data_IF_232058234073
#
_entry.id   IF_232058234073
#
_cell.length_a   1.000
_cell.length_b   1.000
_cell.length_c   1.000
_cell.angle_alpha   90.00
_cell.angle_beta   90.00
_cell.angle_gamma   90.00
#
_symmetry.space_group_name_H-M   'P 1'
#
loop_
_entity.id
_entity.type
_entity.pdbx_description
1 polymer ?
#
# COMPACT_ATOMS: atom_id res chain seq x y z
N UNK A 1 -51.07 49.23 -19.79
CA UNK A 1 -50.09 49.55 -20.68
C UNK A 1 -48.49 49.00 -19.94
N UNK A 2 -48.55 49.27 -18.73
CA UNK A 2 -47.33 49.08 -17.68
C UNK A 2 -47.06 47.57 -17.75
N UNK A 3 -48.01 46.63 -17.29
CA UNK A 3 -47.86 45.29 -17.66
C UNK A 3 -47.39 44.83 -18.69
N UNK A 4 -47.66 45.68 -20.24
CA UNK A 4 -46.69 44.56 -21.11
C UNK A 4 -45.46 45.78 -21.15
N UNK A 5 -45.09 46.66 -20.39
CA UNK A 5 -43.74 46.69 -20.88
C UNK A 5 -42.90 45.82 -20.02
N UNK A 6 -43.59 45.64 -18.38
CA UNK A 6 -42.72 44.32 -17.54
C UNK A 6 -42.41 43.30 -17.94
N UNK A 7 -43.84 42.38 -18.80
CA UNK A 7 -43.15 41.64 -19.56
C UNK A 7 -41.94 41.23 -20.35
N UNK A 8 -41.70 42.70 -21.04
CA UNK A 8 -40.75 42.76 -22.15
C UNK A 8 -39.56 43.06 -21.55
N UNK A 9 -39.27 43.56 -20.45
CA UNK A 9 -38.18 43.77 -19.59
C UNK A 9 -37.50 42.40 -19.25
N UNK A 10 -38.65 41.78 -18.41
CA UNK A 10 -38.56 40.01 -18.05
C UNK A 10 -38.08 39.35 -19.19
N UNK A 11 -38.99 39.32 -20.18
CA UNK A 11 -38.23 38.49 -21.56
C UNK A 11 -36.81 38.53 -21.92
N UNK A 12 -36.39 40.09 -22.15
CA UNK A 12 -34.94 40.72 -22.25
C UNK A 12 -34.30 39.80 -21.31
N UNK A 13 -34.46 40.76 -19.67
CA UNK A 13 -33.53 40.08 -18.79
C UNK A 13 -33.57 37.98 -18.93
N UNK A 14 -34.30 37.37 -18.91
CA UNK A 14 -34.33 35.77 -19.24
C UNK A 14 -33.71 36.14 -20.69
N UNK A 15 -33.70 36.20 -21.47
CA UNK A 15 -32.96 35.95 -22.93
C UNK A 15 -31.46 36.52 -22.11
N UNK A 16 -30.79 37.10 -21.58
CA UNK A 16 -29.67 38.04 -21.44
C UNK A 16 -29.15 36.60 -20.56
N UNK A 17 -30.09 36.22 -19.77
CA UNK A 17 -29.47 35.33 -18.60
C UNK A 17 -28.88 34.08 -19.18
N UNK A 18 -29.94 33.66 -20.48
CA UNK A 18 -29.66 32.52 -20.84
C UNK A 18 -28.53 32.31 -21.66
N UNK A 19 -28.59 33.29 -22.83
CA UNK A 19 -27.21 33.82 -23.05
C UNK A 19 -26.50 33.90 -22.77
N UNK A 20 -25.87 34.04 -21.42
CA UNK A 20 -24.83 33.96 -20.29
C UNK A 20 -24.84 33.19 -19.80
N UNK A 21 -25.32 32.07 -19.91
CA UNK A 21 -25.39 30.79 -18.97
C UNK A 21 -25.15 29.76 -20.42
N UNK A 22 -25.23 30.15 -21.18
CA UNK A 22 -24.93 29.60 -22.46
C UNK A 22 -23.42 29.68 -22.79
N UNK A 23 -22.91 31.10 -22.91
CA UNK A 23 -21.69 31.44 -22.60
C UNK A 23 -20.56 31.11 -21.91
N UNK A 24 -20.94 31.15 -20.28
CA UNK A 24 -20.32 30.38 -19.32
C UNK A 24 -20.15 28.45 -19.88
N UNK A 25 -21.42 28.11 -19.92
CA UNK A 25 -21.17 26.56 -20.07
C UNK A 25 -20.27 26.22 -21.08
N UNK A 26 -20.13 27.23 -22.60
CA UNK A 26 -19.32 27.14 -23.16
C UNK A 26 -17.50 27.51 -22.93
N UNK A 27 -17.64 28.31 -22.07
CA UNK A 27 -16.16 28.67 -21.62
C UNK A 27 -15.25 27.29 -20.70
N UNK A 28 -16.59 26.65 -19.74
CA UNK A 28 -16.33 25.82 -18.88
C UNK A 28 -16.03 25.05 -19.82
N UNK A 29 -16.64 24.22 -20.42
CA UNK A 29 -15.86 23.15 -21.55
C UNK A 29 -14.87 23.56 -21.97
N UNK A 30 -14.46 24.50 -22.51
CA UNK A 30 -13.20 24.63 -23.27
C UNK A 30 -12.03 24.95 -22.05
N UNK A 31 -12.52 25.51 -21.10
CA UNK A 31 -11.09 25.22 -20.08
C UNK A 31 -11.14 23.37 -19.55
N UNK A 32 -12.21 22.88 -19.62
CA UNK A 32 -12.25 21.23 -18.99
C UNK A 32 -11.23 20.57 -20.37
N UNK A 33 -11.25 20.73 -21.42
CA UNK A 33 -10.75 20.89 -23.23
C UNK A 33 -9.65 20.95 -22.97
N UNK A 34 -8.92 22.00 -22.31
CA UNK A 34 -7.60 22.62 -21.64
C UNK A 34 -7.15 22.15 -20.83
N UNK A 35 -7.51 21.55 -19.91
CA UNK A 35 -6.80 20.94 -18.57
C UNK A 35 -6.95 19.33 -18.91
N UNK A 36 -7.46 19.03 -19.81
CA UNK A 36 -7.64 17.20 -19.59
C UNK A 36 -6.37 17.53 -20.72
N UNK A 37 -5.98 18.36 -22.02
CA UNK A 37 -4.56 18.67 -22.50
C UNK A 37 -3.60 18.47 -21.38
N UNK A 38 -3.54 19.95 -20.77
CA UNK A 38 -2.59 19.80 -19.72
C UNK A 38 -2.14 18.48 -19.08
N UNK A 39 -3.13 17.96 -18.19
CA UNK A 39 -3.06 16.66 -17.86
C UNK A 39 -2.23 15.46 -18.84
N UNK A 40 -2.45 15.39 -19.61
CA UNK A 40 -2.13 14.61 -20.97
C UNK A 40 -0.55 14.75 -21.21
N UNK A 41 0.12 16.44 -21.19
CA UNK A 41 1.37 16.83 -21.35
C UNK A 41 2.07 16.63 -20.39
N UNK A 42 1.28 16.61 -18.88
CA UNK A 42 2.31 16.52 -17.68
C UNK A 42 2.40 15.03 -17.30
N UNK A 43 1.57 14.01 -18.14
CA UNK A 43 2.00 12.49 -18.06
C UNK A 43 2.85 12.36 -19.12
N UNK A 44 2.44 12.64 -20.11
CA UNK A 44 3.99 12.92 -21.57
C UNK A 44 5.12 13.28 -20.56
N UNK A 45 5.07 14.20 -20.12
CA UNK A 45 6.61 15.33 -19.18
C UNK A 45 7.09 13.98 -18.34
N UNK A 46 6.00 13.62 -17.69
CA UNK A 46 6.49 12.31 -16.42
C UNK A 46 7.09 11.32 -17.37
N UNK A 47 6.77 10.89 -17.88
CA UNK A 47 7.51 9.72 -19.43
C UNK A 47 8.32 10.31 -19.44
N UNK A 48 8.47 11.35 -20.31
CA UNK A 48 9.97 11.94 -20.74
C UNK A 48 10.82 12.27 -19.73
N UNK A 49 10.56 12.66 -18.51
CA UNK A 49 11.59 12.92 -17.27
C UNK A 49 11.88 11.97 -16.96
N UNK A 50 11.26 10.80 -17.09
CA UNK A 50 11.71 9.42 -16.55
C UNK A 50 12.12 8.51 -17.73
N UNK A 51 12.45 8.47 -19.03
CA UNK A 51 13.09 8.57 -20.32
C UNK A 51 14.56 9.50 -20.11
N UNK A 52 14.45 10.51 -19.65
CA UNK A 52 15.79 11.31 -19.34
C UNK A 52 16.60 10.85 -18.27
N UNK A 53 16.00 10.42 -17.64
CA UNK A 53 16.43 9.69 -15.99
C UNK A 53 17.19 8.81 -16.64
N UNK A 54 16.29 7.70 -17.31
CA UNK A 54 16.96 6.04 -17.81
C UNK A 54 18.36 6.97 -18.70
N UNK A 55 18.06 7.82 -19.26
CA UNK A 55 19.46 8.23 -20.45
C UNK A 55 20.40 8.59 -19.62
N UNK A 56 20.41 9.68 -18.39
CA UNK A 56 20.93 10.31 -17.95
C UNK A 56 21.82 8.75 -16.77
N UNK A 57 21.14 7.98 -16.72
CA UNK A 57 21.70 6.50 -15.70
C UNK A 57 22.62 6.00 -16.81
N UNK A 58 21.99 6.17 -18.08
CA UNK A 58 23.24 5.10 -19.19
C UNK A 58 24.20 5.97 -19.80
N UNK A 59 24.37 7.25 -19.48
CA UNK A 59 25.27 8.03 -19.87
C UNK A 59 26.14 8.46 -18.66
N UNK A 60 25.54 8.06 -17.40
CA UNK A 60 26.55 8.38 -15.93
C UNK A 60 27.42 7.46 -15.74
N UNK A 61 27.38 6.31 -17.02
CA UNK A 61 28.67 5.43 -17.48
C UNK A 61 30.01 6.16 -18.00
N UNK A 62 30.25 7.07 -17.42
CA UNK A 62 31.41 7.95 -18.15
C UNK A 62 32.35 8.53 -17.27
N UNK A 63 31.87 8.45 -15.45
CA UNK A 63 32.83 8.57 -14.66
C UNK A 63 31.83 8.09 -13.32
N UNK A 64 32.51 7.49 -12.52
CA UNK A 64 32.39 7.13 -11.57
C UNK A 64 32.30 7.79 -10.14
N UNK A 65 31.73 8.22 -10.02
CA UNK A 65 31.58 9.13 -8.47
C UNK A 65 30.61 7.79 -7.40
N UNK A 66 30.97 8.08 -6.52
CA UNK A 66 30.63 6.43 -5.85
C UNK A 66 28.93 6.59 -5.18
N UNK A 67 28.46 7.97 -5.35
CA UNK A 67 26.89 7.80 -5.04
C UNK A 67 25.98 8.00 -6.04
N UNK A 68 26.39 7.83 -7.50
CA UNK A 68 25.57 7.70 -8.76
C UNK A 68 25.29 6.35 -8.38
N UNK A 69 25.89 5.64 -7.79
CA UNK A 69 25.34 3.97 -8.34
C UNK A 69 24.35 3.47 -7.44
N UNK A 70 23.85 4.16 -6.69
CA UNK A 70 22.47 3.70 -5.83
C UNK A 70 21.47 4.37 -7.20
N UNK A 71 21.54 5.59 -6.67
CA UNK A 71 20.45 5.77 -7.55
C UNK A 71 20.09 5.11 -9.20
N UNK A 72 21.56 4.72 -9.69
CA UNK A 72 21.33 4.02 -10.76
C UNK A 72 20.44 2.35 -10.86
N UNK A 73 21.06 2.01 -9.90
CA UNK A 73 20.57 0.89 -9.18
C UNK A 73 18.92 0.57 -8.66
N UNK A 74 18.72 1.79 -7.48
CA UNK A 74 17.34 2.12 -8.21
C UNK A 74 16.44 2.66 -9.10
N UNK A 75 16.85 2.98 -9.98
CA UNK A 75 15.94 3.12 -11.46
C UNK A 75 16.04 1.88 -12.42
N UNK A 76 17.10 1.22 -12.32
CA UNK A 76 17.21 0.12 -13.15
C UNK A 76 16.05 -1.02 -12.74
N UNK A 77 15.88 -1.15 -11.53
CA UNK A 77 15.16 -1.52 -10.47
C UNK A 77 13.76 -1.49 -10.69
N UNK A 78 13.34 -0.26 -10.82
CA UNK A 78 11.70 0.05 -10.98
C UNK A 78 11.68 -0.16 -12.80
N UNK A 79 12.69 0.42 -13.67
CA UNK A 79 12.63 -0.07 -14.83
C UNK A 79 12.31 -1.70 -15.22
N UNK A 80 12.82 -2.47 -14.65
CA UNK A 80 12.49 -3.91 -14.65
C UNK A 80 11.14 -4.75 -14.12
N UNK A 81 10.64 -3.80 -12.97
CA UNK A 81 9.94 -3.87 -12.37
C UNK A 81 8.84 -3.53 -13.55
N UNK A 82 8.63 -2.47 -13.58
CA UNK A 82 7.93 -1.97 -14.66
C UNK A 82 7.79 -2.32 -16.11
N UNK A 83 8.82 -2.43 -16.75
CA UNK A 83 8.17 -3.52 -17.83
C UNK A 83 7.78 -5.10 -17.32
N UNK A 84 8.45 -5.88 -16.55
CA UNK A 84 7.62 -7.27 -16.43
C UNK A 84 6.42 -7.04 -15.96
N UNK A 85 5.56 -5.79 -15.24
CA UNK A 85 4.38 -5.75 -14.87
C UNK A 85 3.67 -5.46 -16.36
N UNK A 86 4.14 -4.50 -16.94
CA UNK A 86 3.60 -3.96 -17.94
C UNK A 86 3.00 -5.01 -18.84
N UNK A 87 4.42 -6.09 -19.03
CA UNK A 87 4.23 -7.25 -19.90
C UNK A 87 3.31 -8.37 -18.99
N UNK A 88 2.99 -8.19 -17.48
CA UNK A 88 1.86 -8.81 -17.49
C UNK A 88 0.61 -8.50 -17.45
N UNK A 89 0.42 -7.25 -17.45
CA UNK A 89 -0.69 -6.65 -17.56
C UNK A 89 -1.41 -7.03 -18.99
N UNK A 90 -0.46 -6.74 -19.97
CA UNK A 90 -0.63 -6.95 -21.60
C UNK A 90 -1.22 -8.35 -21.81
N UNK A 91 -0.64 -9.29 -20.96
CA UNK A 91 -1.13 -10.62 -21.10
C UNK A 91 -2.18 -10.94 -20.81
N UNK A 92 -2.48 -10.53 -19.47
CA UNK A 92 -3.88 -10.69 -18.59
C UNK A 92 -5.04 -9.32 -19.27
N UNK A 93 -4.87 -8.64 -19.91
CA UNK A 93 -5.31 -7.88 -21.08
C UNK A 93 -6.04 -8.62 -22.22
N UNK A 94 -4.88 -9.23 -22.93
CA UNK A 94 -5.15 -10.21 -24.45
C UNK A 94 -6.16 -11.25 -23.51
N UNK A 95 -6.09 -11.67 -22.51
CA UNK A 95 -7.05 -12.79 -21.91
C UNK A 95 -8.68 -12.41 -21.94
N UNK A 96 -7.95 -11.09 -21.09
CA UNK A 96 -10.04 -10.45 -20.80
C UNK A 96 -11.26 -9.94 -22.07
N UNK A 97 -9.91 -9.12 -23.07
CA UNK A 97 -10.53 -8.75 -24.45
C UNK A 97 -11.16 -9.53 -25.15
N UNK A 98 -11.32 -10.70 -25.08
CA UNK A 98 -11.42 -11.91 -26.03
C UNK A 98 -13.40 -12.19 -25.41
N UNK A 99 -13.82 -11.69 -24.50
CA UNK A 99 -15.69 -11.98 -24.07
C UNK A 99 -16.30 -10.68 -25.01
N UNK A 100 -16.79 -11.20 -25.63
CA UNK A 100 -17.66 -9.85 -26.18
C UNK A 100 -18.31 -8.75 -25.57
N UNK A 101 -18.40 -8.04 -26.53
CA UNK A 101 -19.15 -6.44 -25.67
C UNK A 101 -20.40 -6.68 -25.33
N UNK A 102 -20.75 -6.17 -24.14
CA UNK A 102 -21.80 -5.47 -23.26
C UNK A 102 -21.65 -6.04 -21.97
N UNK A 103 -20.88 -7.34 -21.49
CA UNK A 103 -21.18 -7.61 -19.58
C UNK A 103 -20.21 -6.25 -19.38
N UNK A 104 -21.32 -5.66 -18.24
CA UNK A 104 -21.17 -4.83 -16.78
C UNK A 104 -19.46 -4.60 -16.98
N UNK A 105 -19.13 -3.07 -17.27
CA UNK A 105 -17.77 -2.65 -17.33
C UNK A 105 -17.05 -3.01 -15.80
N UNK A 106 -16.07 -3.79 -16.08
CA UNK A 106 -15.39 -4.04 -14.71
C UNK A 106 -14.93 -2.73 -13.95
N UNK A 107 -15.11 -2.86 -12.77
CA UNK A 107 -13.84 -1.61 -11.72
C UNK A 107 -12.45 -2.38 -12.14
N UNK A 108 -12.06 -1.07 -13.33
CA UNK A 108 -10.69 -1.16 -13.41
C UNK A 108 -9.78 0.44 -12.61
N UNK A 109 -8.37 -0.28 -12.90
CA UNK A 109 -7.56 0.69 -11.57
C UNK A 109 -7.26 1.67 -12.77
N UNK A 110 -7.65 1.91 -13.59
CA UNK A 110 -7.61 3.20 -14.55
C UNK A 110 -8.47 4.14 -14.32
N UNK A 111 -9.71 3.67 -14.04
CA UNK A 111 -11.08 4.15 -14.01
C UNK A 111 -11.19 4.96 -12.20
N UNK A 112 -10.71 3.70 -11.44
CA UNK A 112 -10.53 4.36 -9.99
C UNK A 112 -9.28 5.78 -10.47
N UNK A 113 -8.30 5.37 -11.00
CA UNK A 113 -7.18 6.53 -10.96
C UNK A 113 -7.78 7.86 -11.43
N UNK A 114 -8.70 7.51 -12.50
CA UNK A 114 -9.42 8.77 -13.05
C UNK A 114 -10.28 9.39 -11.83
N UNK A 115 -10.71 9.07 -10.93
CA UNK A 115 -11.18 9.65 -9.94
C UNK A 115 -10.64 10.22 -9.23
N UNK A 116 -9.41 10.23 -8.71
CA UNK A 116 -8.46 10.73 -8.03
C UNK A 116 -8.17 11.92 -8.19
N UNK A 117 -8.71 12.91 -6.98
CA UNK A 117 -8.32 14.42 -7.51
C UNK A 117 -7.05 14.91 -6.18
N UNK A 118 -6.43 15.78 -6.64
CA UNK A 118 -5.25 16.13 -5.68
C UNK A 118 -5.92 16.73 -4.72
N UNK A 119 -7.21 17.27 -4.09
CA UNK A 119 -7.35 17.69 -2.80
C UNK A 119 -7.79 16.71 -2.30
N UNK A 120 -8.45 15.34 -2.61
CA UNK A 120 -9.12 13.99 -2.12
C UNK A 120 -7.62 13.79 -1.50
N UNK A 121 -6.60 13.34 -2.34
CA UNK A 121 -5.15 12.77 -1.68
C UNK A 121 -4.68 13.29 -0.75
N UNK A 122 -4.72 14.93 -0.73
CA UNK A 122 -4.13 15.89 0.47
C UNK A 122 -5.52 15.53 1.36
N UNK A 123 -6.80 15.58 1.77
CA UNK A 123 -7.40 14.86 2.57
C UNK A 123 -7.34 13.74 3.32
N UNK A 124 -6.94 12.87 2.52
CA UNK A 124 -7.01 11.78 3.27
C UNK A 124 -5.27 11.36 3.80
N UNK A 125 -4.18 11.84 3.50
CA UNK A 125 -3.13 12.77 3.85
C UNK A 125 -2.84 12.74 4.89
N UNK A 126 -3.91 14.10 5.39
CA UNK A 126 -4.01 14.12 6.73
C UNK A 126 -4.66 13.86 7.86
N UNK A 127 -5.86 12.74 7.06
CA UNK A 127 -6.54 11.92 7.99
C UNK A 127 -5.92 10.91 9.10
N UNK A 128 -6.22 11.08 10.37
CA UNK A 128 -6.09 10.12 11.44
C UNK A 128 -6.11 8.76 10.68
N UNK A 129 -4.97 7.75 11.16
CA UNK A 129 -5.34 5.86 11.33
C UNK A 129 -6.78 5.76 11.34
N UNK A 130 -7.54 6.42 12.77
CA UNK A 130 -8.94 6.41 13.39
C UNK A 130 -10.07 6.69 12.30
N UNK A 131 -9.90 7.53 11.72
CA UNK A 131 -10.96 8.46 10.66
C UNK A 131 -10.98 7.59 9.61
N UNK A 132 -9.76 7.15 9.23
CA UNK A 132 -9.81 6.25 7.63
C UNK A 132 -10.10 4.85 7.73
N UNK A 133 -10.55 4.57 9.49
CA UNK A 133 -10.49 2.86 9.83
C UNK A 133 -12.00 3.03 9.72
N UNK A 134 -12.79 3.85 10.33
CA UNK A 134 -13.94 4.18 10.26
C UNK A 134 -14.61 4.43 9.02
N UNK A 135 -13.89 5.44 7.82
CA UNK A 135 -14.91 5.01 6.53
C UNK A 135 -14.98 3.77 6.04
N UNK A 136 -13.37 3.02 6.01
CA UNK A 136 -13.77 1.70 5.48
C UNK A 136 -14.33 0.86 6.26
N UNK A 137 -14.61 1.03 7.22
CA UNK A 137 -15.86 0.21 8.06
C UNK A 137 -16.96 0.48 7.38
N UNK A 138 -17.34 1.78 7.42
CA UNK A 138 -18.62 1.95 6.51
C UNK A 138 -19.27 1.74 5.42
N UNK A 139 -17.69 2.34 4.41
CA UNK A 139 -17.69 1.40 3.21
C UNK A 139 -17.99 -0.27 2.75
N UNK A 140 -17.35 -0.72 4.21
CA UNK A 140 -17.60 -2.02 4.26
C UNK A 140 -19.02 -3.06 4.20
N UNK A 141 -19.41 -2.41 5.68
CA UNK A 141 -21.27 -2.13 5.84
C UNK A 141 -21.91 -2.17 5.01
N UNK A 142 -21.77 -1.01 4.21
CA UNK A 142 -22.71 -0.92 2.74
C UNK A 142 -21.90 -1.81 1.83
N UNK A 143 -21.12 -2.16 1.34
CA UNK A 143 -20.79 -3.20 0.26
C UNK A 143 -21.51 -4.59 1.05
N UNK A 144 -21.58 -4.99 2.26
CA UNK A 144 -21.76 -6.13 2.89
C UNK A 144 -23.83 -5.67 2.58
N UNK A 145 -24.77 -4.83 2.76
CA UNK A 145 -25.53 -4.88 2.56
C UNK A 145 -26.15 -4.57 1.30
N UNK A 146 -25.60 -3.77 0.49
CA UNK A 146 -25.86 -4.24 -0.79
C UNK A 146 -25.67 -5.62 -1.51
N UNK A 147 -24.58 -6.46 -1.29
CA UNK A 147 -24.69 -8.12 -1.80
C UNK A 147 -26.23 -8.34 -1.01
N UNK A 148 -26.19 -8.42 0.46
CA UNK A 148 -27.13 -9.06 0.66
C UNK A 148 -28.65 -8.82 -0.30
N UNK A 149 -28.85 -7.49 -0.49
CA UNK A 149 -29.88 -7.13 -0.87
C UNK A 149 -29.90 -7.45 -2.79
N UNK A 150 -28.75 -7.78 -3.31
CA UNK A 150 -28.16 -8.45 -4.78
C UNK A 150 -28.55 -9.61 -4.57
N UNK A 151 -29.05 -10.59 -3.54
CA UNK A 151 -29.00 -11.77 -3.39
C UNK A 151 -30.62 -11.91 -2.75
N UNK A 152 -31.14 -11.26 -2.53
CA UNK A 152 -32.72 -11.69 -2.59
C UNK A 152 -33.34 -11.62 -3.69
N UNK A 153 -34.33 -12.53 -3.97
CA UNK A 153 -34.78 -13.36 -4.95
C UNK A 153 -36.05 -11.75 -5.49
N UNK A 154 -36.02 -11.12 -5.23
CA UNK A 154 -37.22 -9.37 -5.63
C UNK A 154 -36.25 -8.72 -5.74
N UNK A 155 -34.96 -8.64 -5.77
CA UNK A 155 -34.09 -7.64 -6.03
C UNK A 155 -33.85 -7.06 -7.55
N UNK A 156 -34.49 -5.87 -7.63
CA UNK A 156 -34.29 -5.08 -8.89
C UNK A 156 -33.34 -4.55 -9.78
N UNK A 157 -32.60 -4.24 -10.69
CA UNK A 157 -32.05 -3.91 -11.56
C UNK A 157 -31.26 -2.61 -10.83
N UNK A 158 -31.79 -1.99 -10.06
CA UNK A 158 -31.05 -0.79 -9.28
C UNK A 158 -30.12 -1.88 -8.02
N UNK A 159 -30.38 -2.55 -7.59
CA UNK A 159 -29.73 -2.98 -6.39
C UNK A 159 -27.95 -4.04 -7.65
N UNK A 160 -27.69 -3.81 -8.60
CA UNK A 160 -26.64 -4.13 -9.05
C UNK A 160 -25.86 -3.03 -9.34
N UNK A 161 -26.33 -1.98 -9.77
CA UNK A 161 -26.23 -0.58 -10.12
C UNK A 161 -25.72 0.13 -8.81
N UNK A 162 -26.23 -0.17 -7.39
CA UNK A 162 -25.58 0.11 -6.17
C UNK A 162 -24.68 -0.45 -5.25
N UNK A 163 -24.63 -1.75 -5.95
CA UNK A 163 -23.39 -2.49 -5.34
C UNK A 163 -22.51 -2.16 -6.48
N UNK A 164 -22.21 -1.96 -7.80
CA UNK A 164 -21.12 -1.27 -8.49
C UNK A 164 -20.72 0.14 -7.99
N UNK A 165 -21.30 0.65 -7.38
CA UNK A 165 -21.11 2.37 -7.14
C UNK A 165 -20.43 2.47 -5.64
N UNK A 166 -21.03 0.74 -4.84
CA UNK A 166 -20.31 1.03 -3.49
C UNK A 166 -18.75 0.19 -3.55
N UNK A 167 -18.81 -0.95 -4.85
CA UNK A 167 -17.38 -1.53 -4.94
C UNK A 167 -16.15 -0.73 -5.19
N UNK A 168 -17.06 0.75 -6.56
CA UNK A 168 -15.77 1.70 -6.87
C UNK A 168 -15.67 2.82 -5.81
N UNK A 169 -16.86 3.50 -4.93
CA UNK A 169 -16.33 3.89 -3.62
C UNK A 169 -15.12 3.14 -2.94
N UNK A 170 -15.06 2.17 -2.37
CA UNK A 170 -14.48 1.66 -1.59
C UNK A 170 -12.93 1.19 -2.42
N UNK A 171 -12.97 1.14 -3.57
CA UNK A 171 -11.86 0.64 -4.54
C UNK A 171 -11.04 2.02 -4.94
N UNK A 172 -11.96 3.22 -4.91
CA UNK A 172 -11.54 4.77 -5.19
C UNK A 172 -11.11 5.35 -3.27
N UNK A 173 -11.73 4.86 -2.60
CA UNK A 173 -10.78 5.31 -1.28
C UNK A 173 -9.36 4.02 -1.04
N UNK A 174 -9.42 3.30 -1.42
CA UNK A 174 -8.10 2.53 -1.47
C UNK A 174 -7.34 3.00 -2.26
N UNK A 175 -7.60 3.67 -3.34
CA UNK A 175 -6.57 4.30 -3.97
C UNK A 175 -6.16 4.92 -3.44
N UNK A 176 -6.60 6.32 -3.23
CA UNK A 176 -6.29 7.34 -2.27
C UNK A 176 -5.32 6.67 -0.97
N UNK A 177 -5.69 6.01 -0.55
CA UNK A 177 -4.85 5.35 0.84
C UNK A 177 -3.50 5.19 0.07
N UNK A 178 -3.24 4.23 -1.06
CA UNK A 178 -2.11 4.32 -1.52
C UNK A 178 -1.67 5.30 -2.22
N UNK A 179 -2.22 6.39 -2.66
CA UNK A 179 -1.26 7.54 -3.23
C UNK A 179 -1.04 8.73 -1.96
N UNK A 180 -2.20 8.97 -1.07
CA UNK A 180 -1.80 10.58 -0.20
C UNK A 180 -1.29 9.31 1.40
N UNK A 181 -2.03 7.97 1.77
CA UNK A 181 -1.70 8.10 3.60
C UNK A 181 -0.91 6.04 3.55
N UNK A 182 -0.27 6.17 2.56
CA UNK A 182 0.70 4.98 2.31
C UNK A 182 1.06 4.41 4.09
N UNK A 183 1.56 5.36 4.71
CA UNK A 183 1.76 4.88 6.30
C UNK A 183 0.68 4.43 7.48
N UNK A 184 -0.49 5.31 7.00
CA UNK A 184 -1.68 5.29 7.63
C UNK A 184 -2.55 3.67 7.08
N UNK A 185 -2.25 3.35 5.75
CA UNK A 185 -2.29 2.19 5.20
C UNK A 185 -1.70 0.98 5.62
N UNK A 186 -0.61 0.97 5.78
CA UNK A 186 0.66 0.15 6.58
C UNK A 186 -0.34 -0.20 7.93
N UNK A 187 -0.71 1.18 8.89
CA UNK A 187 -1.16 0.38 9.91
C UNK A 187 -2.33 -0.18 10.21
N UNK A 188 -3.22 0.21 9.03
CA UNK A 188 -5.23 0.06 9.07
C UNK A 188 -4.52 -1.64 8.52
N UNK A 189 -3.05 -2.19 7.43
CA UNK A 189 -3.37 -3.14 7.38
C UNK A 189 -2.61 -4.39 8.61
N UNK A 190 -2.70 -4.02 10.32
CA UNK A 190 -1.96 -4.58 11.03
C UNK A 190 -3.09 -4.40 12.46
N UNK A 191 -4.22 -3.64 11.54
CA UNK A 191 -5.43 -3.36 12.65
C UNK A 191 -6.60 -4.03 12.53
N UNK A 192 -7.39 -4.69 13.30
CA UNK A 192 -8.79 -4.95 13.42
C UNK A 192 -9.60 -3.42 13.40
N UNK A 193 -10.19 -3.86 12.09
CA UNK A 193 -11.15 -2.48 11.73
C UNK A 193 -12.30 -1.68 13.06
N UNK A 194 -12.80 -2.93 13.91
CA UNK A 194 -13.71 -2.85 14.70
C UNK A 194 -13.15 -2.24 16.31
N UNK A 195 -12.23 -3.16 16.34
CA UNK A 195 -11.61 -2.82 17.74
C UNK A 195 -10.52 -1.62 17.89
N UNK A 196 -10.32 -1.26 16.33
CA UNK A 196 -8.98 -0.81 16.28
C UNK A 196 -7.09 -1.07 17.04
N UNK A 197 -7.39 -2.38 17.82
CA UNK A 197 -6.32 -2.62 17.99
C UNK A 197 -5.59 -3.77 17.11
N UNK A 198 -4.29 -2.97 17.18
CA UNK A 198 -3.53 -4.08 16.66
C UNK A 198 -3.42 -5.94 16.71
N UNK A 199 -3.83 -6.39 15.95
CA UNK A 199 -4.31 -8.21 15.64
C UNK A 199 -4.08 -8.75 14.54
N UNK A 200 -3.18 -9.97 14.47
CA UNK A 200 -2.86 -10.25 13.45
C UNK A 200 -4.72 -11.48 12.72
N UNK A 201 -4.85 -10.67 11.33
CA UNK A 201 -5.68 -11.63 10.94
C UNK A 201 -5.38 -13.29 11.67
N UNK A 202 -6.45 -14.24 11.48
CA UNK A 202 -6.60 -15.62 11.68
C UNK A 202 -5.95 -16.48 11.06
N UNK A 203 -5.11 -17.69 11.24
CA UNK A 203 -4.58 -18.66 10.52
C UNK A 203 -5.45 -19.04 9.54
N UNK A 204 -5.58 -19.23 8.30
CA UNK A 204 -5.95 -19.76 7.07
C UNK A 204 -7.36 -18.70 6.38
N UNK A 205 -7.53 -17.46 7.11
CA UNK A 205 -8.29 -16.39 6.86
C UNK A 205 -8.23 -16.41 5.46
N UNK A 206 -6.98 -15.72 4.67
CA UNK A 206 -6.59 -15.22 3.14
C UNK A 206 -7.27 -16.66 2.74
N UNK A 207 -6.45 -18.30 2.94
CA UNK A 207 -7.09 -18.93 2.35
C UNK A 207 -8.42 -19.05 2.02
N UNK A 208 -9.38 -18.90 3.07
CA UNK A 208 -11.07 -18.75 3.52
C UNK A 208 -11.21 -18.05 2.33
N UNK A 209 -11.11 -16.64 2.81
CA UNK A 209 -11.20 -15.21 1.65
C UNK A 209 -11.13 -15.90 -0.09
N UNK A 210 -9.97 -16.57 -1.17
CA UNK A 210 -9.86 -17.20 -1.89
C UNK A 210 -10.67 -17.91 -2.00
N UNK A 211 -10.70 -18.67 -1.16
CA UNK A 211 -12.05 -19.55 -1.71
C UNK A 211 -13.34 -19.42 -2.00
N UNK A 212 -13.67 -18.19 -0.99
CA UNK A 212 -14.81 -17.72 -1.09
C UNK A 212 -15.31 -16.67 -2.32
N UNK A 213 -14.09 -16.22 -2.92
CA UNK A 213 -14.35 -15.45 -4.20
C UNK A 213 -15.18 -15.95 -5.52
N UNK A 214 -14.67 -17.40 -5.67
CA UNK A 214 -15.13 -18.37 -6.67
C UNK A 214 -14.65 -17.62 -8.01
N UNK A 215 -13.02 -17.64 -8.04
CA UNK A 215 -12.71 -17.31 -9.39
C UNK A 215 -12.70 -18.38 -10.17
N UNK A 216 -12.35 -17.97 -11.70
CA UNK A 216 -12.61 -18.66 -12.78
C UNK A 216 -11.18 -19.45 -12.75
N UNK A 217 -10.60 -20.28 -13.43
CA UNK A 217 -9.73 -21.13 -13.66
C UNK A 217 -8.29 -20.41 -14.61
N UNK A 218 -8.74 -19.31 -15.08
CA UNK A 218 -8.40 -18.17 -15.90
C UNK A 218 -7.63 -17.76 -15.07
N UNK A 219 -8.56 -16.76 -14.40
CA UNK A 219 -8.11 -15.48 -13.07
C UNK A 219 -7.04 -16.18 -12.35
N UNK A 220 -7.46 -17.62 -11.61
CA UNK A 220 -6.73 -18.21 -10.87
C UNK A 220 -5.07 -18.44 -11.49
N UNK A 221 -5.05 -18.86 -12.41
CA UNK A 221 -3.41 -18.98 -13.04
C UNK A 221 -3.25 -17.25 -13.87
N UNK A 222 -3.94 -16.92 -14.16
CA UNK A 222 -3.57 -15.24 -14.29
C UNK A 222 -3.20 -14.11 -12.90
N UNK A 223 -3.32 -14.53 -11.71
CA UNK A 223 -3.16 -14.05 -10.57
C UNK A 223 -1.75 -15.23 -9.96
N UNK A 224 -1.83 -15.98 -10.08
CA UNK A 224 -0.39 -16.98 -10.38
C UNK A 224 1.04 -16.64 -10.58
N UNK A 225 0.57 -15.99 -11.98
CA UNK A 225 1.59 -15.73 -12.75
C UNK A 225 2.24 -14.66 -12.08
N UNK A 226 0.87 -13.42 -11.69
CA UNK A 226 0.85 -12.43 -10.94
C UNK A 226 2.07 -12.58 -10.00
N UNK A 227 1.83 -13.34 -8.88
CA UNK A 227 2.59 -13.95 -7.76
C UNK A 227 3.79 -14.63 -8.04
N UNK A 228 4.01 -15.19 -9.38
CA UNK A 228 5.19 -15.64 -9.24
C UNK A 228 6.25 -14.26 -9.57
N UNK A 229 5.84 -13.42 -10.82
CA UNK A 229 6.48 -11.81 -10.86
C UNK A 229 7.00 -11.44 -9.58
N UNK A 230 5.72 -11.50 -8.95
CA UNK A 230 5.82 -10.69 -7.97
C UNK A 230 6.94 -11.18 -6.84
N UNK A 231 6.87 -12.45 -6.62
CA UNK A 231 8.16 -13.05 -5.76
C UNK A 231 9.84 -12.95 -6.28
N UNK A 232 9.40 -12.65 -7.94
CA UNK A 232 10.64 -12.85 -8.36
C UNK A 232 11.30 -11.21 -8.47
N UNK A 233 10.80 -10.05 -8.29
CA UNK A 233 10.74 -8.60 -8.05
C UNK A 233 10.99 -8.73 -6.72
N UNK A 234 10.58 -9.16 -5.60
CA UNK A 234 10.20 -9.14 -4.19
C UNK A 234 11.64 -9.71 -4.08
N UNK A 235 11.84 -10.94 -4.01
CA UNK A 235 13.22 -11.68 -3.68
C UNK A 235 14.75 -11.22 -3.44
N UNK A 236 15.04 -10.25 -4.74
CA UNK A 236 16.39 -9.48 -4.59
C UNK A 236 16.08 -8.45 -3.33
N UNK A 237 15.24 -7.59 -3.17
CA UNK A 237 14.87 -6.16 -2.63
C UNK A 237 14.81 -6.91 -1.19
N UNK A 238 14.65 -8.02 -0.94
CA UNK A 238 14.70 -8.35 0.77
C UNK A 238 15.65 -8.68 0.63
N UNK A 239 16.39 -9.38 0.10
CA UNK A 239 17.64 -9.75 -0.01
C UNK A 239 18.81 -8.08 0.77
N UNK A 240 18.04 -8.43 -0.41
CA UNK A 240 18.96 -6.40 -0.33
C UNK A 240 18.60 -5.73 1.35
N UNK A 241 17.45 -5.84 1.69
CA UNK A 241 17.33 -4.73 2.57
C UNK A 241 17.66 -5.79 4.38
N UNK A 242 17.81 -7.39 3.67
CA UNK A 242 18.15 -8.12 5.20
C UNK A 242 19.50 -7.68 5.43
N UNK A 243 20.62 -7.82 4.06
CA UNK A 243 21.55 -6.75 4.03
C UNK A 243 22.13 -5.84 4.53
N UNK A 244 21.18 -5.06 4.77
CA UNK A 244 21.45 -3.44 5.38
C UNK A 244 20.98 -3.85 6.38
N UNK A 245 20.20 -4.27 6.86
CA UNK A 245 20.14 -4.41 8.54
C UNK A 245 21.18 -5.10 9.31
N UNK A 246 21.55 -6.39 8.58
CA UNK A 246 22.82 -6.60 9.25
C UNK A 246 24.31 -5.63 9.23
N UNK A 247 24.20 -5.01 8.59
CA UNK A 247 25.20 -4.05 8.60
C UNK A 247 24.94 -3.27 9.45
N UNK A 248 23.62 -2.48 9.52
CA UNK A 248 23.73 -1.49 10.96
C UNK A 248 23.33 -2.11 11.92
N UNK A 249 23.13 -3.69 12.22
CA UNK A 249 23.33 -4.17 13.29
C UNK A 249 25.26 -4.34 14.00
N UNK A 250 25.91 -4.21 13.06
CA UNK A 250 26.94 -4.75 13.26
C UNK A 250 27.81 -3.28 13.77
N UNK A 251 27.44 -1.87 12.74
CA UNK A 251 27.95 -0.81 13.01
C UNK A 251 27.37 -0.51 14.51
N UNK A 252 26.77 -1.04 14.86
CA UNK A 252 25.46 -0.56 16.18
C UNK A 252 26.26 -1.16 17.27
N UNK A 253 27.43 -2.33 16.93
CA UNK A 253 27.88 -3.25 18.04
C UNK A 253 26.93 -4.37 18.37
N UNK A 254 26.11 -4.99 18.02
CA UNK A 254 25.39 -5.95 18.11
C UNK A 254 25.57 -7.14 16.97
N UNK A 255 26.76 -6.81 17.11
CA UNK A 255 27.68 -8.41 16.01
C UNK A 255 27.66 -9.53 16.99
N UNK A 256 27.41 -9.68 18.16
CA UNK A 256 28.33 -11.15 19.05
C UNK A 256 26.37 -11.61 18.96
N UNK A 257 25.40 -11.15 19.45
CA UNK A 257 24.36 -12.12 19.65
C UNK A 257 23.39 -12.77 18.60
N UNK A 258 23.87 -12.22 17.21
CA UNK A 258 23.12 -12.81 16.01
C UNK A 258 22.96 -14.27 14.98
N UNK A 259 24.28 -14.84 15.79
CA UNK A 259 24.83 -15.81 15.06
C UNK A 259 23.80 -16.86 15.71
N UNK A 260 23.01 -16.98 16.41
CA UNK A 260 22.14 -18.15 16.82
C UNK A 260 20.70 -18.12 16.46
N UNK A 261 20.59 -16.71 15.35
CA UNK A 261 19.06 -16.26 15.56
C UNK A 261 19.00 -16.29 13.50
N UNK A 262 19.38 -16.74 12.80
CA UNK A 262 18.98 -16.70 11.58
C UNK A 262 18.03 -17.61 11.02
N UNK A 263 17.39 -18.27 11.32
CA UNK A 263 15.72 -18.75 11.69
C UNK A 263 14.68 -17.98 11.74
N UNK A 264 14.74 -16.81 13.02
CA UNK A 264 13.79 -15.83 13.20
C UNK A 264 13.62 -15.00 12.00
N UNK A 265 12.48 -16.18 10.96
CA UNK A 265 11.58 -15.23 10.00
C UNK A 265 11.74 -14.22 9.24
N UNK A 266 11.90 -14.17 8.32
CA UNK A 266 11.15 -13.84 7.03
C UNK A 266 10.43 -12.74 7.50
N UNK A 267 8.93 -13.31 8.30
CA UNK A 267 7.89 -12.55 8.91
C UNK A 267 8.29 -11.66 10.23
N UNK A 268 9.52 -11.91 10.83
CA UNK A 268 9.81 -10.81 11.03
C UNK A 268 10.59 -10.09 11.09
N UNK A 269 11.37 -10.33 10.34
CA UNK A 269 11.68 -9.25 9.02
C UNK A 269 11.08 -8.61 8.33
N UNK A 270 9.79 -8.73 7.72
CA UNK A 270 8.41 -7.94 7.40
C UNK A 270 8.05 -7.12 8.48
N UNK A 271 7.62 -8.28 9.38
CA UNK A 271 7.04 -7.01 10.97
C UNK A 271 8.70 -6.02 11.40
N UNK A 272 9.39 -5.96 11.47
CA UNK A 272 10.68 -5.27 11.62
C UNK A 272 10.98 -4.25 10.72
N UNK A 273 10.35 -4.59 9.28
CA UNK A 273 10.76 -3.75 8.35
C UNK A 273 9.29 -2.66 8.18
N UNK A 274 7.98 -3.52 8.94
CA UNK A 274 6.86 -2.34 9.38
C UNK A 274 6.94 -1.94 10.00
N UNK A 275 8.02 -2.25 11.24
CA UNK A 275 7.73 -1.31 12.42
C UNK A 275 8.90 -0.47 12.79
N UNK A 276 10.01 -0.68 12.02
CA UNK A 276 11.00 0.16 11.99
C UNK A 276 10.33 1.52 10.89
N UNK A 277 9.79 1.01 9.52
CA UNK A 277 8.95 1.95 9.02
C UNK A 277 8.25 2.99 10.02
N UNK A 278 7.71 2.38 10.54
CA UNK A 278 6.83 3.02 11.71
C UNK A 278 7.36 4.05 12.51
N UNK A 279 8.67 3.59 12.74
CA UNK A 279 9.18 3.97 14.01
C UNK A 279 10.69 5.54 13.33
N UNK A 280 11.07 5.15 12.17
CA UNK A 280 11.83 5.85 11.71
C UNK A 280 10.69 7.38 11.23
N UNK A 281 9.81 7.43 10.72
CA UNK A 281 8.96 8.34 10.28
C UNK A 281 8.09 8.95 11.14
N UNK A 282 7.50 8.89 12.70
CA UNK A 282 7.18 9.78 13.42
C UNK A 282 8.15 10.84 13.95
N UNK A 283 7.34 12.15 13.52
CA UNK A 283 8.87 13.27 13.58
C UNK A 283 7.67 13.17 15.20
N UNK A 284 9.23 13.66 16.30
CA UNK A 284 9.43 13.46 17.72
C UNK A 284 8.65 14.71 18.09
N UNK A 285 7.21 14.11 18.26
CA UNK A 285 6.16 15.64 18.76
C UNK A 285 6.92 16.28 19.98
N UNK A 286 7.27 17.14 20.12
CA UNK A 286 8.18 17.74 21.44
C UNK A 286 6.92 18.24 21.99
N UNK A 287 6.70 17.89 22.89
CA UNK A 287 5.82 18.91 23.99
C UNK A 287 5.00 19.27 23.98
N UNK A 288 3.74 19.50 24.70
CA UNK A 288 2.56 19.49 24.74
C UNK A 288 1.63 19.04 26.18
N UNK A 289 1.82 20.01 26.69
CA UNK A 289 0.94 19.63 28.64
C UNK A 289 0.12 18.87 28.90
N UNK A 290 0.39 17.67 30.09
CA UNK A 290 -0.34 16.68 30.53
C UNK A 290 -1.28 17.71 31.31
N UNK A 291 -2.55 17.27 31.15
CA UNK A 291 -3.81 17.59 32.41
C UNK A 291 -3.64 16.28 33.27
N UNK A 292 -4.00 16.75 34.46
CA UNK A 292 -3.98 16.09 35.75
C UNK A 292 -4.80 14.56 35.80
N UNK A 293 -4.70 14.00 36.78
CA UNK A 293 -5.64 12.80 36.63
C UNK A 293 -6.72 13.09 37.91
N UNK A 294 -7.40 12.80 37.91
CA UNK A 294 -8.28 12.36 39.08
C UNK A 294 -8.82 10.53 39.44
N UNK A 295 -8.08 10.75 40.73
CA UNK A 295 -8.28 9.45 41.47
C UNK A 295 -9.99 8.71 41.62
N UNK A 296 -9.67 7.21 40.78
CA UNK A 296 -10.67 6.34 41.50
C UNK A 296 -10.23 4.76 42.28
N UNK A 297 -9.69 4.63 43.19
CA UNK A 297 -9.08 3.04 43.50
C UNK A 297 -10.49 1.95 43.92
N UNK A 298 -9.46 0.78 43.54
CA UNK A 298 -10.16 -0.13 44.30
C UNK A 298 -9.13 -1.40 43.70
N UNK A 299 -8.86 -1.94 45.08
CA UNK A 299 -7.85 -2.93 45.72
C UNK A 299 -8.30 -4.34 44.85
N UNK A 300 -7.27 -4.88 44.78
CA UNK A 300 -7.31 -6.51 45.05
C UNK A 300 -5.56 -6.68 45.40
N UNK A 301 -5.57 -7.80 46.74
CA UNK A 301 -4.13 -7.58 46.92
C UNK A 301 -3.60 -9.52 47.11
N UNK A 302 -2.32 -9.60 46.48
CA UNK A 302 -1.52 -10.71 47.08
C UNK A 302 -1.25 -12.06 46.27
N UNK A 303 -0.57 -12.75 46.84
CA UNK A 303 0.76 -13.07 47.00
C UNK A 303 1.90 -13.04 46.63
N UNK A 304 2.89 -13.03 46.48
CA UNK A 304 4.32 -13.32 45.98
C UNK A 304 4.59 -14.39 46.67
N UNK A 305 5.87 -14.96 46.02
CA UNK A 305 7.21 -15.33 46.98
C UNK A 305 8.45 -15.18 46.76
N UNK A 306 9.19 -15.13 47.55
CA UNK A 306 10.80 -15.01 47.77
C UNK A 306 12.06 -15.73 47.06
N UNK A 307 13.23 -14.90 46.86
CA UNK A 307 14.20 -15.42 46.40
C UNK A 307 15.07 -16.29 45.68
N UNK A 308 16.30 -14.97 45.37
CA UNK A 308 17.40 -15.55 45.02
C UNK A 308 18.38 -14.36 44.79
N UNK A 309 19.26 -14.20 45.91
CA UNK A 309 20.31 -13.48 45.28
C UNK A 309 21.54 -14.16 44.71
N UNK A 310 22.00 -13.57 43.98
CA UNK A 310 23.20 -14.66 43.27
C UNK A 310 24.29 -13.34 43.10
N UNK A 311 25.10 -13.09 43.78
CA UNK A 311 26.47 -12.16 43.82
C UNK A 311 27.26 -12.10 42.82
N UNK A 312 27.34 -10.98 41.69
CA UNK A 312 28.22 -11.15 40.48
C UNK A 312 29.41 -10.43 41.09
N UNK A 313 30.78 -11.34 40.81
CA UNK A 313 32.13 -10.71 41.23
C UNK A 313 32.17 -8.77 40.69
N UNK A 314 32.50 -8.38 41.24
CA UNK A 314 33.06 -6.61 40.82
C UNK A 314 34.50 -6.58 40.49
N UNK A 315 34.87 -6.95 39.26
CA UNK A 315 35.77 -6.85 38.13
C UNK A 315 36.09 -5.35 38.66
N UNK A 316 37.24 -4.88 39.36
CA UNK A 316 37.99 -3.64 39.34
C UNK A 316 38.37 -2.84 38.15
N UNK A 317 37.46 -2.43 37.17
CA UNK A 317 37.91 -1.40 36.37
C UNK A 317 39.23 -0.22 36.55
N UNK A 318 40.58 -0.80 35.99
CA UNK A 318 41.05 0.00 36.05
C UNK A 318 41.17 1.38 35.07
N UNK A 319 40.52 2.50 35.55
CA UNK A 319 40.83 3.97 34.77
C UNK A 319 41.88 4.64 34.55
N UNK A 320 42.83 3.58 34.20
CA UNK A 320 44.16 4.66 34.32
C UNK A 320 44.58 5.12 32.64
N UNK A 321 44.23 4.48 32.03
CA UNK A 321 44.44 4.13 30.14
C UNK A 321 43.54 4.30 29.69
N UNK A 322 42.65 5.81 29.60
CA UNK A 322 41.48 5.95 28.67
C UNK A 322 41.57 7.55 28.22
N UNK A 323 42.71 8.18 28.94
CA UNK A 323 42.81 10.05 28.24
C UNK A 323 43.36 10.15 27.01
N UNK A 324 44.62 9.16 27.29
CA UNK A 324 45.21 9.28 25.79
C UNK A 324 45.25 8.94 24.47
N UNK A 325 43.39 8.55 24.43
CA UNK A 325 42.88 7.86 22.60
C UNK A 325 42.17 9.03 22.47
N UNK A 326 41.64 9.74 23.03
CA UNK A 326 40.55 10.89 22.62
C UNK A 326 40.68 12.10 21.65
N UNK A 327 41.94 12.12 21.76
CA UNK A 327 42.40 13.64 20.44
C UNK A 327 42.05 13.00 18.85
N UNK A 328 42.15 11.67 18.44
CA UNK A 328 41.26 11.03 17.41
C UNK A 328 39.93 10.49 17.13
N UNK A 329 39.39 10.81 18.31
CA UNK A 329 37.92 10.18 18.27
C UNK A 329 36.86 11.01 17.59
N UNK A 330 36.69 12.42 17.39
CA UNK A 330 35.34 12.70 17.12
C UNK A 330 35.48 12.44 15.40
N UNK A 331 36.57 12.78 14.66
CA UNK A 331 36.47 11.93 12.96
C UNK A 331 35.38 10.61 13.02
N UNK A 332 36.22 9.51 13.83
CA UNK A 332 35.52 8.28 13.65
C UNK A 332 33.93 7.82 13.51
N UNK A 333 33.39 9.27 14.80
CA UNK A 333 32.08 9.43 15.77
C UNK A 333 31.31 9.87 14.04
N UNK A 334 32.04 10.87 13.33
CA UNK A 334 30.83 11.36 12.57
C UNK A 334 31.05 10.61 11.52
N UNK A 335 32.03 10.01 10.95
CA UNK A 335 31.63 8.50 9.57
C UNK A 335 31.07 8.08 9.71
N UNK A 336 30.81 7.52 10.96
CA UNK A 336 29.83 6.06 11.67
C UNK A 336 28.35 6.75 11.31
N UNK A 337 28.08 7.63 11.65
CA UNK A 337 26.90 8.92 11.37
C UNK A 337 26.68 8.61 10.58
N UNK A 338 27.03 9.03 9.78
CA UNK A 338 27.05 9.19 7.97
C UNK A 338 26.90 8.32 7.49
N UNK A 339 27.70 6.81 7.74
CA UNK A 339 27.23 5.42 7.14
C UNK A 339 26.14 4.83 7.50
N UNK A 340 25.20 5.31 8.88
CA UNK A 340 24.10 4.31 9.30
C UNK A 340 23.20 5.64 8.78
N UNK A 341 23.53 6.29 8.31
CA UNK A 341 22.45 7.71 7.93
C UNK A 341 21.98 7.21 5.94
N UNK A 342 23.32 6.60 6.10
CA UNK A 342 23.32 6.22 4.21
C UNK A 342 22.68 4.53 4.03
N UNK A 343 22.80 3.83 5.29
CA UNK A 343 22.10 2.27 5.50
C UNK A 343 20.86 2.83 5.46
N UNK A 344 20.41 3.30 6.55
CA UNK A 344 19.05 3.88 6.89
C UNK A 344 18.08 4.29 5.47
N UNK A 345 18.68 5.43 4.73
CA UNK A 345 18.10 5.63 3.50
C UNK A 345 18.23 4.70 2.38
N UNK A 346 18.87 3.90 2.39
CA UNK A 346 19.06 2.76 1.44
C UNK A 346 17.68 1.71 1.72
N UNK A 347 17.39 1.66 3.12
CA UNK A 347 16.41 0.35 3.84
C UNK A 347 14.87 1.41 3.37
N UNK A 348 14.97 2.60 3.65
CA UNK A 348 13.85 3.13 3.10
C UNK A 348 13.90 3.24 1.57
N UNK A 349 14.12 3.28 0.86
CA UNK A 349 14.53 3.05 -0.64
C UNK A 349 13.92 1.53 -1.27
N UNK A 350 14.79 0.62 -0.60
CA UNK A 350 14.10 -0.73 -0.81
C UNK A 350 12.57 -0.68 -0.08
N UNK A 351 12.62 -0.50 0.96
CA UNK A 351 10.82 -0.56 1.73
C UNK A 351 9.92 0.16 0.83
N UNK A 352 10.05 1.09 -0.43
CA UNK A 352 9.13 2.12 -1.10
C UNK A 352 9.37 1.00 -2.58
N UNK A 353 10.69 0.66 -2.51
CA UNK A 353 10.30 -0.64 -4.04
C UNK A 353 9.35 -1.65 -3.60
N UNK A 354 9.83 -2.28 -2.45
CA UNK A 354 8.55 -3.38 -2.06
C UNK A 354 7.17 -3.33 -2.15
N UNK A 355 6.77 -2.12 -1.47
CA UNK A 355 5.37 -1.50 -1.69
C UNK A 355 4.89 -1.32 -2.99
N UNK A 356 5.66 -1.01 -3.75
CA UNK A 356 5.58 -0.54 -5.02
C UNK A 356 4.97 -1.83 -5.55
N UNK A 357 6.21 -2.88 -5.73
CA UNK A 357 5.81 -3.86 -6.43
C UNK A 357 5.04 -5.23 -5.39
N UNK A 358 4.43 -4.63 -4.71
CA UNK A 358 2.95 -5.36 -3.53
C UNK A 358 1.71 -4.14 -4.52
N UNK A 359 1.92 -3.13 -4.37
CA UNK A 359 0.96 -2.32 -5.50
C UNK A 359 0.70 -2.57 -6.50
N UNK A 360 1.16 -3.14 -7.37
CA UNK A 360 0.96 -3.50 -8.62
C UNK A 360 0.36 -5.39 -8.74
N UNK A 361 0.02 -5.84 -7.85
CA UNK A 361 -0.30 -7.07 -7.64
C UNK A 361 -1.49 -6.99 -6.99
N UNK A 362 -2.29 -5.84 -5.96
CA UNK A 362 -3.19 -5.45 -5.50
C UNK A 362 -3.63 -4.60 -6.66
N UNK A 363 -3.24 -4.11 -7.45
CA UNK A 363 -3.95 -3.67 -8.64
C UNK A 363 -4.39 -4.79 -9.63
N UNK A 364 -3.92 -5.58 -10.29
CA UNK A 364 -4.03 -6.79 -10.94
C UNK A 364 -5.37 -7.38 -10.45
N UNK A 365 -5.12 -7.49 -8.75
CA UNK A 365 -6.22 -8.22 -8.29
C UNK A 365 -7.42 -7.82 -8.51
N UNK A 366 -7.43 -6.06 -8.61
CA UNK A 366 -8.57 -4.94 -8.37
C UNK A 366 -8.83 -5.42 -10.25
N UNK A 367 -7.81 -5.26 -11.33
CA UNK A 367 -8.41 -5.88 -12.74
C UNK A 367 -8.93 -6.93 -13.17
N UNK A 368 -8.68 -8.02 -12.14
CA UNK A 368 -9.02 -9.63 -12.08
C UNK A 368 -10.40 -9.56 -11.97
N UNK A 369 -10.61 -9.11 -11.19
CA UNK A 369 -11.96 -9.37 -10.17
C UNK A 369 -13.25 -9.02 -10.90
N UNK A 370 -14.16 -9.15 -10.78
CA UNK A 370 -15.59 -8.61 -11.10
C UNK A 370 -15.62 -7.81 -9.79
N UNK A 371 -17.39 -7.18 -10.14
CA UNK A 371 -17.73 -6.23 -9.15
C UNK A 371 -18.48 -7.65 -7.54
N UNK A 372 -19.14 -8.42 -8.00
CA UNK A 372 -19.30 -9.84 -6.78
C UNK A 372 -18.15 -10.19 -6.28
N UNK A 373 -17.32 -10.44 -7.46
CA UNK A 373 -15.97 -11.00 -6.72
C UNK A 373 -15.23 -10.02 -5.60
N UNK A 374 -15.16 -8.77 -6.20
CA UNK A 374 -14.52 -7.83 -4.98
C UNK A 374 -15.42 -7.94 -4.05
N UNK A 375 -16.63 -7.19 -4.19
CA UNK A 375 -17.17 -7.02 -2.97
C UNK A 375 -17.43 -7.98 -2.01
N UNK A 376 -17.39 -9.31 -2.31
CA UNK A 376 -17.16 -10.63 -1.55
C UNK A 376 -15.95 -10.73 -0.74
N UNK A 377 -14.32 -10.47 -1.55
CA UNK A 377 -13.49 -10.44 -0.98
C UNK A 377 -13.18 -8.92 0.36
N UNK A 378 -14.20 -8.30 0.11
CA UNK A 378 -13.86 -7.04 0.62
C UNK A 378 -14.79 -7.49 2.24
N UNK A 379 -15.91 -8.00 1.82
CA UNK A 379 -16.67 -8.39 3.04
C UNK A 379 -16.53 -9.81 3.57
N UNK A 380 -15.62 -10.28 3.14
CA UNK A 380 -15.42 -11.29 3.63
C UNK A 380 -13.62 -11.46 4.04
N UNK A 381 -13.28 -10.52 4.20
CA UNK A 381 -11.96 -9.78 4.75
C UNK A 381 -12.34 -9.06 6.44
N UNK A 382 -13.76 -8.65 6.36
CA UNK A 382 -13.90 -8.23 7.67
C UNK A 382 -13.42 -9.24 8.73
N UNK A 383 -13.23 -8.28 9.70
CA UNK A 383 -12.67 -6.99 10.04
C UNK A 383 -11.44 -6.47 10.02
N UNK A 384 -10.79 -7.07 9.04
CA UNK A 384 -9.29 -6.79 8.50
C UNK A 384 -9.91 -6.31 7.08
N UNK A 385 -8.72 -4.94 7.06
CA UNK A 385 -8.42 -4.62 5.68
C UNK A 385 -8.31 -6.14 4.42
N UNK A 386 -8.78 -5.80 3.42
CA UNK A 386 -8.46 -7.07 2.44
C UNK A 386 -7.36 -6.85 2.08
N UNK A 387 -6.22 -8.23 1.96
CA UNK A 387 -4.57 -7.81 1.46
C UNK A 387 -4.49 -8.68 -0.12
N UNK A 388 -4.50 -8.20 -0.77
CA UNK A 388 -4.55 -8.76 -2.03
C UNK A 388 -3.49 -9.96 -2.23
N UNK A 389 -2.29 -9.35 -1.80
CA UNK A 389 -0.98 -10.20 -2.04
C UNK A 389 -1.21 -11.13 -1.34
N UNK A 390 -1.97 -11.51 0.08
CA UNK A 390 -2.00 -12.78 1.18
C UNK A 390 -3.26 -13.54 0.76
N UNK A 391 -3.94 -13.09 -0.23
CA UNK A 391 -5.33 -14.20 -0.95
C UNK A 391 -4.32 -14.52 -2.11
N UNK A 392 -4.21 -13.95 -3.08
CA UNK A 392 -3.48 -14.70 -4.04
C UNK A 392 -2.00 -15.54 -3.69
N UNK A 393 -1.35 -15.10 -2.54
CA UNK A 393 -0.26 -16.26 -2.38
C UNK A 393 -1.27 -17.25 -1.75
N UNK A 394 -2.06 -17.46 -0.98
CA UNK A 394 -2.76 -18.30 -0.48
C UNK A 394 -3.76 -19.49 -2.09
N UNK A 395 -3.77 -18.80 -2.99
CA UNK A 395 -4.79 -19.48 -3.89
C UNK A 395 -3.31 -19.87 -4.62
N UNK A 396 -2.14 -19.29 -5.02
CA UNK A 396 -0.90 -19.96 -5.54
C UNK A 396 -0.64 -21.21 -4.79
N UNK A 397 -0.39 -21.32 -3.81
CA UNK A 397 -0.05 -22.05 -2.63
C UNK A 397 -1.14 -23.49 -3.19
N UNK A 398 -2.17 -23.13 -3.34
CA UNK A 398 -3.48 -24.05 -3.02
C UNK A 398 -3.36 -24.92 -5.13
N UNK A 399 -2.98 -24.05 -5.63
CA UNK A 399 -2.51 -24.95 -7.11
C UNK A 399 -1.27 -25.13 -6.99
N UNK A 400 -0.42 -25.29 -6.55
CA UNK A 400 1.27 -26.18 -6.28
C UNK A 400 0.61 -27.35 -5.62
N UNK A 401 -0.14 -27.39 -4.49
CA UNK A 401 -0.27 -28.43 -3.85
C UNK A 401 -1.29 -29.58 -4.90
N UNK A 402 -2.53 -28.97 -5.73
CA UNK A 402 -2.79 -30.01 -6.71
C UNK A 402 -2.26 -30.47 -7.80
N UNK A 403 -1.22 -29.24 -8.11
CA UNK A 403 0.01 -30.14 -9.11
C UNK A 403 0.65 -31.11 -8.77
N UNK A 404 0.98 -31.24 -7.32
CA UNK A 404 1.60 -32.33 -6.89
C UNK A 404 0.83 -33.56 -6.76
N UNK A 405 -0.05 -33.43 -6.52
CA UNK A 405 -0.98 -34.43 -6.19
C UNK A 405 -1.67 -35.15 -7.25
N UNK A 406 -1.44 -34.33 -8.52
CA UNK A 406 -2.03 -34.73 -9.66
C UNK A 406 -0.80 -36.00 -10.62
N UNK A 407 0.50 -34.86 -10.39
CA UNK A 407 1.86 -36.04 -10.70
C UNK A 407 2.40 -37.57 -9.80
N UNK A 408 1.66 -36.69 -8.58
CA UNK A 408 2.25 -38.38 -7.74
C UNK A 408 0.89 -39.51 -8.44
N UNK A 409 -0.05 -39.29 -8.85
CA UNK A 409 -1.37 -40.18 -9.17
C UNK A 409 -1.25 -40.52 -10.66
N UNK A 410 -0.76 -39.97 -11.61
CA UNK A 410 0.36 -40.55 -12.53
C UNK A 410 1.08 -41.34 -12.44
N UNK A 411 2.17 -41.29 -11.51
CA UNK A 411 3.52 -41.72 -11.42
C UNK A 411 3.28 -43.06 -10.74
N UNK A 412 1.74 -43.53 -10.37
CA UNK A 412 1.54 -44.85 -9.58
C UNK A 412 0.47 -45.31 -10.46
N UNK A 413 0.55 -45.19 -11.71
CA UNK A 413 -0.23 -45.70 -12.84
C UNK A 413 0.69 -46.29 -13.48
#
# INVERSE_FOLDING_TARGET
MTALCDERKLQRQLHRLLSLAHELTWENEQLRQKEQVMVSMLADQGDSLYRLSCVAVAAGAAEPHADSSALLAAAETDLVTFDLLQHAGHAASCLTNQSDSSTAAAVNTQRLRASVSPEAVLEVQHASTKQLAVQLRQLTQRLALCRVACAAPWSGIQTEDSLKAAVEQYGQFCMLLHMGAQQQLMELCCLNLDTLQPESPPDGLWAHVGAQVALSPAQVEALSISFDLYQEARRPLVAKAQKTVQHLQQLQGHAEAVSGSAQLNAAAANAVLTATAVHLLTPDAAAGDSPKAHDAAAAAAAPAPHAANAAVPCSSISYGSVLNGLESAPGRLVSRTQQVEALLQQLLSYTKQLREVARHVTFHWVNTLDTHQMARSITCSYPYLVQPVLVIEALWRQQQQVGVAAADAESTC
#
